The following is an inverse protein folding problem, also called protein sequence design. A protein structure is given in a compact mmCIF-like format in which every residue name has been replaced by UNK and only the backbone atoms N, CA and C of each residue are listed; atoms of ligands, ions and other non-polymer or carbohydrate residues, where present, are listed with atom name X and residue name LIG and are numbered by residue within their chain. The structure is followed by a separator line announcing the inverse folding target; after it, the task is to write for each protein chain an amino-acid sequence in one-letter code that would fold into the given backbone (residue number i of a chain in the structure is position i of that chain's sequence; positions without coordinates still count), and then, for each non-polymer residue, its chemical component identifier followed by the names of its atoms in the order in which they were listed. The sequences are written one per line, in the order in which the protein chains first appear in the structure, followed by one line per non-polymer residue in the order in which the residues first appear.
data_IF_485580797051
#
_entry.id   IF_485580797051
#
_cell.length_a   1.000
_cell.length_b   1.000
_cell.length_c   1.000
_cell.angle_alpha   90.00
_cell.angle_beta   90.00
_cell.angle_gamma   90.00
#
_symmetry.space_group_name_H-M   'P 1'
#
loop_
_entity.id
_entity.type
_entity.pdbx_description
1 polymer ?
#
# COMPACT_ATOMS: atom_id res chain seq x y z
N UNK A 1 -64.40 -47.21 19.49
CA UNK A 1 -63.63 -46.32 19.69
C UNK A 1 -63.95 -45.46 20.94
N UNK A 2 -63.66 -45.71 21.95
CA UNK A 2 -64.31 -45.09 23.28
C UNK A 2 -64.47 -43.67 22.93
N UNK A 3 -65.17 -43.02 23.58
CA UNK A 3 -65.38 -41.61 23.31
C UNK A 3 -64.84 -40.74 24.73
N UNK A 4 -65.08 -41.18 25.61
CA UNK A 4 -64.51 -40.91 27.46
C UNK A 4 -62.56 -40.66 27.01
N UNK A 5 -62.39 -41.72 26.17
CA UNK A 5 -60.87 -41.27 26.23
C UNK A 5 -60.59 -40.25 25.31
N UNK A 6 -61.30 -40.05 24.51
CA UNK A 6 -61.38 -38.73 23.60
C UNK A 6 -60.95 -37.08 24.25
N UNK A 7 -62.37 -37.03 25.38
CA UNK A 7 -62.53 -36.50 25.85
C UNK A 7 -61.71 -36.30 26.97
N UNK A 8 -60.71 -36.82 27.54
CA UNK A 8 -60.07 -36.64 28.71
C UNK A 8 -58.57 -36.26 28.03
N UNK A 9 -58.16 -36.92 26.55
CA UNK A 9 -57.11 -36.66 26.49
C UNK A 9 -57.36 -34.82 25.64
N UNK A 10 -58.88 -34.50 25.63
CA UNK A 10 -58.85 -32.87 25.53
C UNK A 10 -58.53 -32.16 26.62
N UNK A 11 -58.92 -32.33 27.59
CA UNK A 11 -59.05 -31.79 29.37
C UNK A 11 -57.34 -31.61 29.51
N UNK A 12 -56.89 -33.13 29.22
CA UNK A 12 -54.82 -32.97 29.31
C UNK A 12 -54.90 -31.96 28.74
N UNK A 13 -54.97 -31.87 27.27
CA UNK A 13 -54.47 -30.87 26.58
C UNK A 13 -54.63 -29.03 26.93
N UNK A 14 -55.59 -28.81 27.23
CA UNK A 14 -56.42 -27.49 27.64
C UNK A 14 -55.39 -26.90 28.89
N UNK A 15 -55.44 -28.13 29.61
CA UNK A 15 -54.39 -27.76 30.62
C UNK A 15 -52.98 -27.32 30.84
N UNK A 16 -52.60 -28.01 29.56
CA UNK A 16 -51.16 -27.91 29.26
C UNK A 16 -51.37 -26.44 28.40
N UNK A 17 -52.28 -26.18 27.92
CA UNK A 17 -52.08 -24.83 26.78
C UNK A 17 -52.14 -23.80 28.52
N UNK A 18 -52.99 -23.53 28.99
CA UNK A 18 -53.47 -23.07 30.30
C UNK A 18 -52.10 -22.63 30.93
N UNK A 19 -51.56 -23.77 31.12
CA UNK A 19 -49.73 -23.65 31.32
C UNK A 19 -48.88 -22.95 30.97
N UNK A 20 -49.09 -23.10 29.69
CA UNK A 20 -47.86 -22.64 28.59
C UNK A 20 -48.42 -21.13 28.71
N UNK A 21 -49.72 -20.75 28.34
CA UNK A 21 -50.31 -19.32 28.40
C UNK A 21 -49.88 -18.45 30.01
N UNK A 22 -49.64 -19.02 30.84
CA UNK A 22 -49.38 -19.11 32.32
C UNK A 22 -48.40 -18.24 32.44
N UNK A 23 -47.35 -19.51 31.87
CA UNK A 23 -45.91 -19.19 31.82
C UNK A 23 -45.65 -17.39 30.89
N UNK A 24 -46.04 -17.41 29.89
CA UNK A 24 -45.65 -16.36 28.91
C UNK A 24 -45.93 -15.32 29.43
N UNK A 25 -47.21 -15.40 30.52
CA UNK A 25 -47.57 -13.65 31.22
C UNK A 25 -46.64 -14.01 31.74
N UNK A 26 -46.50 -14.77 32.70
CA UNK A 26 -45.53 -14.42 33.92
C UNK A 26 -44.30 -13.86 33.02
N UNK A 27 -43.43 -14.53 32.21
CA UNK A 27 -42.63 -14.02 31.24
C UNK A 27 -42.94 -12.49 30.79
N UNK A 28 -43.67 -12.01 30.70
CA UNK A 28 -44.14 -10.47 30.24
C UNK A 28 -43.82 -9.65 30.98
N UNK A 29 -44.98 -10.34 32.07
CA UNK A 29 -44.49 -9.29 33.52
C UNK A 29 -43.33 -9.88 33.90
N UNK A 30 -42.08 -10.01 33.93
CA UNK A 30 -40.57 -10.43 34.50
C UNK A 30 -39.93 -8.94 33.23
N UNK A 31 -40.34 -9.28 32.12
CA UNK A 31 -39.80 -8.02 31.20
C UNK A 31 -40.43 -6.45 31.70
N UNK A 32 -41.55 -6.34 31.69
CA UNK A 32 -42.20 -5.39 32.46
C UNK A 32 -41.80 -4.61 33.88
N UNK A 33 -41.60 -5.49 34.83
CA UNK A 33 -40.61 -5.16 36.03
C UNK A 33 -39.07 -4.77 35.57
N UNK A 34 -38.38 -5.49 34.55
CA UNK A 34 -37.51 -5.38 34.42
C UNK A 34 -37.19 -4.41 33.49
N UNK A 35 -38.22 -3.35 32.35
CA UNK A 35 -38.11 -2.46 31.79
C UNK A 35 -38.34 -1.20 33.14
N UNK A 36 -39.17 -1.47 34.07
CA UNK A 36 -39.39 -0.73 34.82
C UNK A 36 -38.32 0.14 35.68
N UNK A 37 -38.07 -1.21 36.18
CA UNK A 37 -36.29 -1.18 36.90
C UNK A 37 -35.13 -0.04 36.06
N UNK A 38 -34.76 -0.57 35.03
CA UNK A 38 -34.13 0.06 34.09
C UNK A 38 -34.20 1.81 33.92
N UNK A 39 -35.56 1.85 33.96
CA UNK A 39 -36.33 3.22 33.54
C UNK A 39 -35.21 4.27 34.33
N UNK A 40 -35.57 4.32 35.25
CA UNK A 40 -34.24 5.33 36.32
C UNK A 40 -32.55 5.52 36.37
N UNK A 41 -32.57 4.31 36.00
CA UNK A 41 -31.14 4.11 34.99
C UNK A 41 -30.69 4.83 34.15
N UNK A 42 -31.75 4.66 33.00
CA UNK A 42 -32.31 5.30 31.43
C UNK A 42 -32.26 6.41 31.60
N UNK A 43 -33.03 6.97 32.61
CA UNK A 43 -33.63 8.63 32.48
C UNK A 43 -31.71 9.31 33.54
N UNK A 44 -31.36 8.48 34.28
CA UNK A 44 -30.20 9.55 35.03
C UNK A 44 -28.85 9.69 34.04
N UNK A 45 -28.75 8.22 33.45
CA UNK A 45 -27.65 8.50 32.30
C UNK A 45 -28.24 9.25 30.94
N UNK A 46 -29.74 9.31 30.18
CA UNK A 46 -29.89 10.41 29.40
C UNK A 46 -29.51 11.83 29.93
N UNK A 47 -29.27 12.35 31.52
CA UNK A 47 -29.50 13.53 31.91
C UNK A 47 -28.01 13.83 31.97
N UNK A 48 -26.93 12.87 32.34
CA UNK A 48 -25.56 12.71 32.38
C UNK A 48 -25.15 13.36 30.75
N UNK A 49 -25.46 12.14 29.69
CA UNK A 49 -25.11 12.18 28.56
C UNK A 49 -25.51 13.92 28.06
N UNK A 50 -26.89 14.32 28.31
CA UNK A 50 -27.20 15.41 27.62
C UNK A 50 -26.65 16.71 28.11
N UNK A 51 -25.82 16.71 29.44
CA UNK A 51 -25.19 17.81 30.13
C UNK A 51 -24.09 17.41 29.36
N UNK A 52 -23.12 16.99 29.06
CA UNK A 52 -22.21 16.58 28.72
C UNK A 52 -21.70 17.00 27.16
N UNK A 53 -23.01 16.65 26.59
CA UNK A 53 -23.43 17.25 25.00
C UNK A 53 -23.71 18.36 24.95
N UNK A 54 -24.12 19.04 26.16
CA UNK A 54 -24.30 20.52 26.17
C UNK A 54 -23.37 21.11 26.49
N UNK A 55 -22.05 20.57 27.64
CA UNK A 55 -20.51 20.97 27.91
C UNK A 55 -20.07 21.32 25.95
N UNK A 56 -20.10 20.33 25.49
CA UNK A 56 -19.34 20.21 24.01
C UNK A 56 -19.89 21.06 23.28
N UNK A 57 -21.22 21.16 23.00
CA UNK A 57 -21.63 22.51 21.99
C UNK A 57 -21.16 23.81 22.76
N UNK A 58 -21.29 24.12 23.87
CA UNK A 58 -20.50 25.05 24.48
C UNK A 58 -19.22 25.60 24.12
N UNK A 59 -18.34 24.00 24.24
CA UNK A 59 -16.67 24.43 23.65
C UNK A 59 -16.97 24.33 22.35
N UNK A 60 -18.03 24.53 21.64
CA UNK A 60 -18.21 24.70 19.62
C UNK A 60 -16.94 23.31 19.53
N UNK A 61 -17.18 22.18 20.14
CA UNK A 61 -16.98 20.91 19.45
C UNK A 61 -17.77 20.50 18.17
N UNK A 62 -19.32 20.66 18.05
CA UNK A 62 -20.25 20.74 17.19
C UNK A 62 -20.01 21.76 15.98
N UNK A 63 -19.35 22.79 16.27
CA UNK A 63 -19.30 23.89 15.18
C UNK A 63 -18.02 23.36 14.62
N UNK A 64 -17.09 22.46 14.61
CA UNK A 64 -15.75 22.23 14.57
C UNK A 64 -16.11 21.02 13.97
N UNK A 65 -16.70 20.36 14.38
CA UNK A 65 -16.78 18.70 13.54
C UNK A 65 -17.44 19.02 12.37
N UNK A 66 -18.70 19.82 12.63
CA UNK A 66 -19.27 20.57 11.51
C UNK A 66 -18.42 20.90 9.89
N UNK A 67 -17.74 21.66 10.75
CA UNK A 67 -16.32 22.54 9.71
C UNK A 67 -15.72 21.39 8.80
N UNK A 68 -15.34 20.65 9.89
CA UNK A 68 -13.96 19.50 9.28
C UNK A 68 -15.05 18.61 8.48
N UNK A 69 -16.42 18.17 9.05
CA UNK A 69 -17.30 17.43 8.07
C UNK A 69 -17.30 18.03 6.39
N UNK A 70 -17.51 19.48 6.43
CA UNK A 70 -17.86 19.96 5.41
C UNK A 70 -16.31 20.21 4.21
N UNK A 71 -14.90 20.14 5.00
CA UNK A 71 -13.51 20.59 4.50
C UNK A 71 -13.74 18.54 3.74
N UNK A 72 -13.77 17.70 4.47
CA UNK A 72 -13.93 16.56 4.38
C UNK A 72 -14.88 16.10 3.15
N UNK A 73 -16.39 16.61 3.73
CA UNK A 73 -16.64 16.81 2.19
C UNK A 73 -16.22 17.41 0.54
N UNK A 74 -15.78 18.34 0.98
CA UNK A 74 -15.52 18.91 -0.38
C UNK A 74 -13.85 18.31 -0.62
N UNK A 75 -12.95 17.64 0.36
CA UNK A 75 -12.09 16.96 -0.28
C UNK A 75 -12.59 15.46 -1.11
N UNK A 76 -13.31 14.93 -0.34
CA UNK A 76 -14.09 13.89 -0.64
C UNK A 76 -14.49 13.81 -2.49
N UNK A 77 -15.26 14.95 -2.53
CA UNK A 77 -15.91 15.46 -3.39
C UNK A 77 -15.05 15.92 -4.83
N UNK A 78 -13.46 16.45 -4.04
CA UNK A 78 -13.09 16.86 -5.46
C UNK A 78 -11.28 15.55 -6.04
N UNK A 79 -11.32 15.12 -4.83
CA UNK A 79 -9.88 14.12 -5.03
C UNK A 79 -11.05 12.79 -5.07
N UNK A 80 -10.63 11.78 -5.69
CA UNK A 80 -10.67 10.70 -5.93
C UNK A 80 -10.37 9.55 -5.28
N UNK A 81 -10.89 8.22 -4.74
CA UNK A 81 -9.96 7.48 -4.05
C UNK A 81 -8.38 7.32 -4.65
N UNK A 82 -8.26 7.29 -5.73
CA UNK A 82 -6.88 7.13 -6.44
C UNK A 82 -6.37 8.63 -6.24
N UNK A 83 -6.73 9.95 -6.07
CA UNK A 83 -6.12 10.75 -5.72
C UNK A 83 -5.50 10.77 -4.37
N UNK A 84 -6.18 10.29 -3.08
CA UNK A 84 -6.12 9.86 -2.03
C UNK A 84 -4.76 9.28 -1.75
N UNK A 85 -4.85 8.17 -2.63
CA UNK A 85 -3.54 6.97 -2.63
C UNK A 85 -2.61 8.21 -3.33
N UNK A 86 -2.50 8.37 -4.38
CA UNK A 86 -1.42 9.49 -4.46
C UNK A 86 -0.81 10.30 -3.57
N UNK A 87 -1.76 11.32 -3.01
CA UNK A 87 -1.68 12.01 -2.02
C UNK A 87 -0.53 11.30 -0.66
N UNK A 88 -1.01 10.35 -0.51
CA UNK A 88 -0.55 9.53 0.55
C UNK A 88 1.16 9.10 0.23
N UNK A 89 1.29 8.75 -1.00
CA UNK A 89 2.72 8.22 -1.76
C UNK A 89 4.04 9.79 -1.36
N UNK A 90 2.93 10.99 -2.51
CA UNK A 90 3.40 11.95 -2.51
C UNK A 90 3.77 12.77 -0.62
N UNK A 91 2.94 12.33 0.23
CA UNK A 91 3.10 12.74 1.21
C UNK A 91 4.64 12.09 2.38
N UNK A 92 4.77 10.95 1.95
CA UNK A 92 6.11 9.93 2.27
C UNK A 92 7.17 10.96 1.87
N UNK A 93 7.03 11.11 0.45
CA UNK A 93 8.19 11.61 -0.22
C UNK A 93 8.56 12.68 0.74
N UNK A 94 7.67 13.40 0.64
CA UNK A 94 7.73 14.80 1.13
C UNK A 94 8.35 14.94 2.81
N UNK A 95 7.87 13.90 3.64
CA UNK A 95 8.24 14.12 4.72
C UNK A 95 9.93 13.43 5.00
N UNK A 96 9.92 12.07 3.79
CA UNK A 96 11.09 12.04 3.73
C UNK A 96 12.17 13.24 2.94
N UNK A 97 12.02 14.07 2.53
CA UNK A 97 12.70 15.00 2.35
C UNK A 97 12.90 16.35 3.62
N UNK A 98 11.45 16.36 4.39
CA UNK A 98 11.76 17.29 5.41
C UNK A 98 12.86 16.03 6.67
N UNK A 99 12.88 15.29 6.61
CA UNK A 99 13.68 14.35 7.70
C UNK A 99 15.16 14.88 6.62
N UNK A 100 15.06 14.43 5.53
CA UNK A 100 16.48 14.31 4.87
C UNK A 100 17.01 15.92 5.14
N UNK A 101 16.79 17.09 5.07
CA UNK A 101 16.60 18.43 5.27
C UNK A 101 16.50 18.38 7.01
N UNK A 102 15.99 18.00 7.66
CA UNK A 102 16.19 17.82 9.08
C UNK A 102 17.40 16.91 9.81
N UNK A 103 18.17 16.08 8.96
CA UNK A 103 19.38 15.57 9.39
C UNK A 103 20.35 16.35 10.23
N UNK A 104 21.38 16.20 11.08
CA UNK A 104 22.37 17.30 11.66
C UNK A 104 23.11 17.33 10.74
N UNK A 105 23.75 16.72 9.97
CA UNK A 105 24.67 16.76 8.62
C UNK A 105 24.24 18.10 8.18
N UNK A 106 23.31 17.89 7.65
CA UNK A 106 22.84 19.17 6.50
C UNK A 106 22.83 20.12 7.12
N UNK A 107 22.27 20.27 8.95
CA UNK A 107 21.67 21.60 9.18
C UNK A 107 22.98 22.65 9.73
N UNK A 108 24.16 21.24 9.93
CA UNK A 108 25.40 22.05 10.37
C UNK A 108 26.12 22.63 9.11
N UNK A 109 26.20 22.24 7.69
CA UNK A 109 26.38 22.79 6.38
C UNK A 109 25.79 24.36 6.20
N UNK A 110 24.43 23.97 6.56
CA UNK A 110 23.54 24.82 6.15
C UNK A 110 23.57 25.84 7.23
N UNK A 111 24.11 26.25 8.69
CA UNK A 111 24.17 26.71 9.47
C UNK A 111 25.46 27.58 9.37
N UNK A 112 26.62 27.17 9.11
CA UNK A 112 28.00 27.42 8.44
C UNK A 112 27.88 28.60 7.47
N UNK A 113 27.03 27.66 6.23
CA UNK A 113 26.85 28.54 4.74
C UNK A 113 25.90 29.78 5.29
N UNK A 114 25.02 29.36 6.19
CA UNK A 114 24.95 31.32 6.65
C UNK A 114 25.25 32.21 7.46
N UNK A 115 26.30 31.53 8.21
CA UNK A 115 26.96 32.65 9.41
C UNK A 115 28.19 32.81 8.10
N UNK A 116 28.88 32.55 6.85
CA UNK A 116 29.43 32.99 5.94
C UNK A 116 28.71 33.89 5.37
N UNK A 117 27.63 33.62 5.00
CA UNK A 117 26.42 34.61 4.29
C UNK A 117 26.17 36.15 4.87
N UNK A 118 26.19 35.83 6.27
CA UNK A 118 26.24 37.10 6.91
C UNK A 118 27.21 37.82 7.63
N UNK A 119 28.57 36.90 7.09
CA UNK A 119 29.75 37.62 6.90
C UNK A 119 30.24 38.03 5.86
N UNK A 120 29.31 37.97 4.76
CA UNK A 120 29.66 38.25 2.85
C UNK A 120 30.43 39.61 2.62
N UNK A 121 29.47 40.51 3.29
CA UNK A 121 30.03 42.12 3.26
C UNK A 121 31.67 42.09 4.06
N UNK A 122 32.11 40.97 4.31
CA UNK A 122 34.24 41.09 4.64
C UNK A 122 34.67 40.13 3.52
N UNK A 123 33.92 39.59 2.69
CA UNK A 123 34.34 38.88 1.76
C UNK A 123 35.05 39.41 0.63
N UNK A 124 36.49 39.40 0.11
CA UNK A 124 37.29 40.44 -1.20
C UNK A 124 36.66 39.66 -2.40
N UNK A 125 36.17 40.10 -3.19
CA UNK A 125 35.88 39.08 -4.63
C UNK A 125 37.56 38.82 -4.93
N UNK A 126 37.54 37.38 -5.18
CA UNK A 126 38.78 36.77 -5.85
C UNK A 126 38.52 36.84 -7.31
N UNK A 127 39.73 37.55 -7.39
CA UNK A 127 40.04 37.84 -8.95
C UNK A 127 40.73 36.17 -9.63
N UNK A 128 40.80 36.81 -10.81
CA UNK A 128 41.15 35.87 -11.76
C UNK A 128 42.39 34.78 -11.59
N UNK A 129 43.23 35.53 -10.95
CA UNK A 129 44.36 34.84 -10.09
C UNK A 129 44.57 34.71 -8.39
N UNK A 130 43.67 34.78 -8.65
CA UNK A 130 43.25 34.70 -6.94
C UNK A 130 42.10 33.02 -6.62
N UNK A 131 41.64 32.83 -8.03
CA UNK A 131 40.87 32.00 -8.39
C UNK A 131 41.99 30.93 -8.86
N UNK A 132 42.97 30.94 -9.09
CA UNK A 132 43.68 30.19 -10.05
C UNK A 132 44.91 29.32 -8.54
N UNK A 133 44.63 30.13 -7.70
CA UNK A 133 45.42 29.60 -6.66
C UNK A 133 44.74 28.78 -5.23
N UNK A 134 43.63 29.44 -5.68
CA UNK A 134 42.74 29.00 -4.23
C UNK A 134 42.12 27.22 -4.75
N UNK A 135 42.35 27.25 -6.35
CA UNK A 135 42.01 25.78 -7.01
C UNK A 135 43.37 24.54 -6.12
N UNK A 136 44.35 25.23 -5.93
CA UNK A 136 45.53 24.57 -5.13
C UNK A 136 44.73 24.13 -3.45
N UNK A 137 43.59 24.87 -3.03
CA UNK A 137 43.48 24.04 -1.62
C UNK A 137 42.55 23.33 -1.78
N UNK A 138 42.96 22.37 -0.50
CA UNK A 138 42.22 20.89 -0.40
C UNK A 138 40.74 21.07 -0.38
N UNK A 139 39.73 22.25 0.65
CA UNK A 139 38.71 22.38 0.74
C UNK A 139 37.95 22.72 -0.46
N UNK A 140 38.67 24.14 -1.05
CA UNK A 140 37.70 24.40 -2.48
C UNK A 140 37.50 23.07 -3.34
N UNK A 141 38.97 22.44 -3.43
CA UNK A 141 38.64 21.24 -4.41
C UNK A 141 37.48 19.90 -3.77
N UNK A 142 37.57 20.07 -2.70
CA UNK A 142 36.43 18.88 -2.16
C UNK A 142 34.68 20.06 -2.56
N UNK A 143 34.83 21.08 -1.83
CA UNK A 143 33.78 21.42 -2.54
C UNK A 143 33.34 21.94 -4.01
N UNK A 144 33.91 21.69 -4.81
CA UNK A 144 33.76 22.03 -6.26
C UNK A 144 33.15 20.67 -6.36
N UNK A 145 33.91 19.19 -6.22
CA UNK A 145 34.02 18.01 -6.20
C UNK A 145 32.57 17.65 -5.81
N UNK A 146 31.93 18.04 -4.72
CA UNK A 146 30.95 18.13 -4.26
C UNK A 146 29.62 18.90 -4.85
N UNK A 147 29.68 19.52 -5.29
CA UNK A 147 28.59 20.07 -6.44
C UNK A 147 28.87 19.90 -7.65
N UNK A 148 29.88 19.52 -7.96
CA UNK A 148 29.81 18.49 -9.23
C UNK A 148 28.69 17.39 -9.41
N UNK A 149 29.13 16.83 -8.28
CA UNK A 149 28.21 15.36 -7.79
C UNK A 149 27.17 15.78 -7.97
N UNK A 150 26.34 16.66 -6.94
CA UNK A 150 24.94 17.35 -7.19
C UNK A 150 24.56 17.40 -8.32
N UNK A 151 25.21 17.88 -8.99
CA UNK A 151 24.69 18.83 -10.28
C UNK A 151 24.60 17.03 -11.40
N UNK A 152 25.53 16.30 -11.11
CA UNK A 152 25.16 14.77 -11.88
C UNK A 152 24.04 14.17 -11.35
N UNK A 153 23.64 14.08 -10.08
CA UNK A 153 22.96 13.54 -9.51
C UNK A 153 21.64 14.09 -9.96
N UNK A 154 21.17 15.56 -10.06
CA UNK A 154 20.16 16.29 -10.08
C UNK A 154 19.98 15.75 -11.63
N UNK A 155 20.58 15.76 -12.44
CA UNK A 155 20.92 15.81 -14.10
C UNK A 155 20.03 14.00 -14.11
N UNK A 156 21.07 13.30 -13.65
CA UNK A 156 20.34 11.86 -13.59
C UNK A 156 18.74 11.83 -13.11
N UNK A 157 18.48 12.37 -11.71
CA UNK A 157 16.97 12.44 -11.73
C UNK A 157 15.78 13.22 -12.57
N UNK A 158 16.62 13.96 -13.13
CA UNK A 158 15.90 14.99 -13.86
C UNK A 158 15.63 14.10 -15.48
N UNK A 159 16.56 13.09 -16.32
CA UNK A 159 16.68 11.89 -16.58
C UNK A 159 15.78 11.01 -16.63
N UNK A 160 16.01 10.53 -15.71
CA UNK A 160 14.83 9.19 -15.32
C UNK A 160 13.57 10.00 -15.27
N UNK A 161 12.94 10.69 -15.22
CA UNK A 161 11.61 11.39 -14.91
C UNK A 161 11.56 11.71 -16.53
N UNK A 162 12.75 12.07 -17.48
CA UNK A 162 11.98 12.25 -18.71
C UNK A 162 12.67 10.83 -19.53
N UNK A 163 12.67 10.16 -18.76
CA UNK A 163 12.74 8.34 -19.77
C UNK A 163 11.53 7.66 -19.17
N UNK A 164 10.50 7.79 -18.44
CA UNK A 164 8.92 7.49 -18.23
C UNK A 164 8.62 7.93 -19.30
N UNK A 165 8.86 9.13 -20.01
CA UNK A 165 7.95 9.18 -21.32
C UNK A 165 8.56 9.11 -22.73
N UNK A 166 8.11 7.96 -23.02
CA UNK A 166 8.75 6.94 -24.26
C UNK A 166 9.15 8.29 -25.23
N UNK A 167 10.41 8.49 -25.86
CA UNK A 167 10.55 9.63 -26.57
C UNK A 167 10.28 8.97 -27.93
N UNK A 168 10.08 7.56 -28.77
CA UNK A 168 9.26 6.51 -29.09
C UNK A 168 8.20 7.36 -29.54
N UNK A 169 6.94 7.27 -28.08
CA UNK A 169 5.93 7.01 -28.25
C UNK A 169 5.37 9.05 -28.38
N UNK A 170 6.73 9.51 -27.89
CA UNK A 170 6.20 11.15 -27.84
C UNK A 170 6.34 11.76 -29.58
N UNK A 171 7.33 10.98 -30.53
CA UNK A 171 7.30 11.25 -31.65
C UNK A 171 6.83 11.02 -32.80
N UNK A 172 5.97 9.59 -32.53
CA UNK A 172 4.73 9.08 -32.78
C UNK A 172 3.52 9.73 -32.58
N UNK A 173 3.32 9.90 -31.52
CA UNK A 173 2.04 10.97 -31.26
C UNK A 173 2.11 12.12 -32.00
N UNK A 174 3.46 12.56 -31.71
CA UNK A 174 3.60 14.31 -33.13
C UNK A 174 3.32 13.62 -34.55
N UNK A 175 3.96 12.74 -34.87
CA UNK A 175 3.48 12.41 -36.51
C UNK A 175 2.19 11.79 -36.42
N UNK A 176 1.58 11.87 -35.75
CA UNK A 176 0.22 10.97 -35.32
C UNK A 176 -1.03 12.47 -35.46
N UNK A 177 -0.75 13.39 -35.45
CA UNK A 177 -1.10 14.30 -34.89
C UNK A 177 -0.92 15.51 -36.02
N UNK A 178 0.23 15.01 -36.57
CA UNK A 178 0.80 16.15 -38.23
C UNK A 178 0.19 14.66 -39.19
N UNK A 179 -0.44 14.07 -39.43
CA UNK A 179 -1.19 12.41 -39.98
C UNK A 179 -2.52 12.78 -39.44
N UNK A 180 -3.37 14.10 -40.42
CA UNK A 180 -4.80 13.85 -40.00
C UNK A 180 -5.73 12.90 -40.17
N UNK A 181 -7.09 12.60 -39.49
CA UNK A 181 -7.46 10.82 -39.39
C UNK A 181 -7.47 10.10 -40.99
N UNK A 182 -7.18 9.53 -41.42
CA UNK A 182 -7.20 8.34 -42.92
C UNK A 182 -8.64 7.62 -42.30
N UNK A 183 -9.59 8.01 -42.84
CA UNK A 183 -10.74 7.30 -42.87
C UNK A 183 -10.62 6.35 -43.54
N UNK A 184 -10.82 5.02 -42.52
CA UNK A 184 -10.92 3.76 -42.96
C UNK A 184 -12.61 3.40 -43.38
N UNK A 185 -12.80 3.25 -44.88
CA UNK A 185 -13.91 3.00 -45.21
C UNK A 185 -13.99 1.07 -44.49
N UNK A 186 -15.12 1.12 -43.78
CA UNK A 186 -15.97 -0.72 -43.43
C UNK A 186 -15.85 -1.25 -45.32
N UNK A 187 -15.66 -2.39 -44.91
CA UNK A 187 -16.24 -3.65 -45.57
C UNK A 187 -16.20 -5.24 -44.95
N UNK A 188 -17.09 -5.69 -44.70
CA UNK A 188 -17.74 -6.79 -44.11
C UNK A 188 -16.99 -8.34 -45.30
N UNK A 189 -16.79 -9.00 -44.58
CA UNK A 189 -16.60 -10.39 -44.95
C UNK A 189 -16.95 -11.56 -44.01
N UNK A 190 -17.42 -12.57 -44.01
CA UNK A 190 -17.42 -13.44 -42.79
C UNK A 190 -16.92 -15.03 -43.15
N UNK A 191 -16.91 -15.90 -42.35
CA UNK A 191 -15.77 -16.35 -41.24
C UNK A 191 -15.44 -17.62 -41.39
N UNK A 192 -13.80 -17.71 -41.44
CA UNK A 192 -13.28 -19.04 -42.04
C UNK A 192 -12.19 -19.32 -40.90
N UNK A 193 -12.03 -20.02 -39.98
CA UNK A 193 -11.27 -21.36 -39.62
C UNK A 193 -9.66 -20.48 -39.24
N UNK A 194 -8.68 -20.36 -38.17
CA UNK A 194 -8.09 -21.57 -37.61
C UNK A 194 -7.27 -21.27 -36.50
N UNK A 195 -7.16 -22.14 -35.59
CA UNK A 195 -5.76 -22.41 -34.90
C UNK A 195 -5.19 -20.92 -34.11
N UNK A 196 -5.04 -21.80 -32.85
CA UNK A 196 -3.93 -21.49 -31.89
C UNK A 196 -2.73 -22.03 -32.31
N UNK A 197 -1.87 -22.09 -32.91
CA UNK A 197 -0.65 -22.08 -31.72
C UNK A 197 0.64 -20.65 -31.85
N UNK A 198 1.32 -20.62 -30.48
CA UNK A 198 2.76 -20.84 -30.06
C UNK A 198 3.44 -19.69 -30.76
N UNK A 199 4.56 -18.87 -30.91
CA UNK A 199 6.07 -18.48 -31.40
C UNK A 199 6.20 -17.18 -30.46
N UNK A 200 7.12 -17.77 -29.94
CA UNK A 200 7.63 -16.96 -29.01
C UNK A 200 8.83 -15.38 -29.26
N UNK A 201 9.07 -14.57 -29.01
CA UNK A 201 10.47 -13.84 -28.73
C UNK A 201 10.69 -13.23 -27.65
N UNK A 202 12.00 -13.50 -27.04
CA UNK A 202 12.58 -13.17 -26.36
C UNK A 202 12.99 -11.99 -26.57
N UNK A 203 12.89 -10.91 -25.52
CA UNK A 203 14.18 -9.61 -25.63
C UNK A 203 14.51 -9.21 -24.23
N UNK A 204 15.93 -9.16 -24.21
CA UNK A 204 16.83 -9.13 -22.72
C UNK A 204 15.88 -8.14 -21.99
N UNK A 205 15.86 -8.56 -20.82
CA UNK A 205 15.68 -8.19 -19.66
C UNK A 205 16.95 -6.93 -19.43
N UNK A 206 16.75 -5.32 -19.64
CA UNK A 206 17.79 -4.53 -19.32
C UNK A 206 18.39 -4.86 -17.55
N UNK A 207 19.25 -5.00 -17.31
CA UNK A 207 19.79 -5.03 -16.04
C UNK A 207 19.13 -3.72 -15.27
N UNK A 208 18.49 -3.44 -13.78
CA UNK A 208 18.28 -2.38 -12.72
C UNK A 208 19.40 -2.11 -12.23
N UNK A 209 19.60 -0.93 -11.69
CA UNK A 209 21.04 -0.87 -11.25
C UNK A 209 21.56 -1.15 -9.40
N UNK A 210 22.30 -1.40 -9.25
CA UNK A 210 23.14 -1.48 -8.10
C UNK A 210 22.52 -2.82 -6.94
N UNK A 211 23.21 -3.84 -7.91
CA UNK A 211 23.31 -5.07 -6.93
C UNK A 211 24.01 -4.61 -5.97
N UNK A 212 23.38 -5.04 -4.07
CA UNK A 212 23.59 -5.58 -2.78
C UNK A 212 24.50 -6.58 -2.92
N UNK A 213 25.86 -7.05 -2.87
CA UNK A 213 25.96 -8.11 -3.10
C UNK A 213 25.87 -8.95 -0.94
N UNK A 214 25.65 -9.83 -0.58
CA UNK A 214 25.19 -10.36 0.44
C UNK A 214 25.86 -11.44 0.71
N UNK A 215 27.20 -12.17 1.27
CA UNK A 215 26.99 -13.81 1.47
C UNK A 215 27.71 -14.26 -0.13
N UNK A 216 27.71 -13.57 -1.08
CA UNK A 216 27.81 -13.67 -2.93
C UNK A 216 26.85 -14.22 -3.31
N UNK A 217 25.50 -13.27 -2.71
CA UNK A 217 24.26 -13.26 -3.30
C UNK A 217 24.04 -11.93 -3.94
N UNK A 218 23.64 -11.73 -5.23
CA UNK A 218 23.30 -10.55 -5.47
C UNK A 218 21.87 -10.16 -5.29
N UNK A 219 21.53 -9.00 -4.77
CA UNK A 219 20.35 -8.69 -4.43
C UNK A 219 20.09 -7.05 -5.37
N UNK A 220 18.54 -7.19 -5.43
CA UNK A 220 17.75 -5.84 -6.11
C UNK A 220 17.77 -5.02 -5.01
N UNK A 221 18.03 -3.37 -5.06
CA UNK A 221 17.65 -2.34 -4.58
C UNK A 221 16.33 -2.49 -3.75
N UNK A 222 15.25 -3.50 -3.95
CA UNK A 222 14.00 -3.85 -3.05
C UNK A 222 14.00 -4.85 -2.05
N UNK A 223 15.50 -5.92 -2.46
CA UNK A 223 15.91 -6.77 -1.82
C UNK A 223 15.15 -8.21 -2.21
N UNK A 224 14.93 -8.27 -3.60
CA UNK A 224 14.78 -9.43 -3.79
C UNK A 224 16.12 -9.66 -5.01
N UNK A 225 16.25 -11.36 -4.59
CA UNK A 225 17.12 -12.04 -5.55
C UNK A 225 17.61 -11.41 -6.93
N UNK A 226 18.71 -11.05 -7.34
CA UNK A 226 18.99 -10.36 -8.59
C UNK A 226 19.33 -12.09 -9.68
N UNK A 227 19.21 -13.10 -9.43
CA UNK A 227 18.89 -14.86 -10.17
C UNK A 227 18.21 -15.23 -9.64
N UNK A 228 17.22 -15.82 -10.07
CA UNK A 228 16.28 -16.53 -9.27
C UNK A 228 16.90 -17.85 -9.33
N UNK A 229 17.28 -18.64 -10.34
CA UNK A 229 18.68 -19.89 -9.76
C UNK A 229 19.14 -20.01 -8.70
N UNK A 230 19.70 -18.59 -8.25
CA UNK A 230 20.75 -18.96 -7.35
C UNK A 230 19.61 -19.51 -5.71
N UNK A 231 18.24 -19.50 -5.93
CA UNK A 231 17.77 -19.49 -4.77
C UNK A 231 17.76 -21.09 -4.12
N UNK A 232 18.14 -21.65 -3.09
CA UNK A 232 17.78 -22.74 -2.38
C UNK A 232 16.70 -22.45 -1.29
N UNK A 233 16.54 -23.31 -0.56
CA UNK A 233 15.39 -23.87 0.54
C UNK A 233 16.11 -23.37 2.04
N UNK A 234 17.66 -23.08 1.90
CA UNK A 234 18.54 -22.63 2.92
C UNK A 234 18.33 -21.30 3.18
N UNK A 235 18.55 -20.30 1.89
CA UNK A 235 18.34 -19.27 1.12
C UNK A 235 17.04 -18.89 1.84
N UNK A 236 15.76 -19.30 1.20
CA UNK A 236 14.56 -19.11 1.29
C UNK A 236 14.51 -18.65 2.94
N UNK A 237 15.17 -19.58 3.95
CA UNK A 237 14.68 -19.62 5.50
C UNK A 237 15.24 -18.39 6.06
N UNK A 238 16.67 -18.32 5.35
CA UNK A 238 17.90 -17.30 5.70
C UNK A 238 16.88 -15.71 5.31
N UNK A 239 16.61 -15.67 4.09
CA UNK A 239 15.23 -14.24 3.56
C UNK A 239 14.17 -14.21 4.66
N UNK A 240 13.47 -15.21 4.91
CA UNK A 240 12.30 -14.78 5.99
C UNK A 240 12.91 -14.64 7.28
N UNK A 241 14.11 -15.10 7.47
CA UNK A 241 14.42 -14.70 8.97
C UNK A 241 14.44 -12.73 8.99
N UNK A 242 15.02 -12.66 7.85
CA UNK A 242 15.54 -10.98 7.85
C UNK A 242 14.09 -10.36 7.75
N UNK A 243 13.14 -11.10 7.05
CA UNK A 243 12.16 -10.10 7.38
C UNK A 243 11.41 -10.24 8.72
N UNK A 244 11.95 -11.39 9.53
CA UNK A 244 11.39 -11.27 10.74
C UNK A 244 9.89 -13.01 11.16
N UNK A 245 9.86 -13.73 10.08
CA UNK A 245 9.42 -14.71 9.38
C UNK A 245 9.65 -16.02 9.77
N UNK A 246 9.25 -17.15 10.57
CA UNK A 246 9.53 -18.35 10.91
C UNK A 246 8.83 -19.00 9.56
N UNK A 247 9.56 -19.63 8.80
CA UNK A 247 8.85 -20.68 7.27
C UNK A 247 7.99 -21.93 8.43
N UNK A 248 7.08 -21.83 9.06
CA UNK A 248 6.33 -23.59 9.51
C UNK A 248 6.06 -23.99 8.21
N UNK A 249 5.50 -25.02 8.25
CA UNK A 249 4.76 -26.05 7.07
C UNK A 249 3.97 -25.11 6.16
N UNK A 250 2.87 -24.89 6.74
CA UNK A 250 2.06 -23.73 5.85
C UNK A 250 2.31 -22.71 4.92
N UNK A 251 3.73 -21.83 5.84
CA UNK A 251 4.40 -20.88 4.79
C UNK A 251 5.43 -21.31 3.81
N UNK A 252 5.99 -22.75 4.16
CA UNK A 252 6.40 -23.20 2.95
C UNK A 252 5.67 -23.56 2.03
N UNK A 253 4.10 -24.32 2.29
CA UNK A 253 3.52 -24.58 1.27
C UNK A 253 2.94 -23.71 0.11
N UNK A 254 2.94 -22.14 0.44
CA UNK A 254 3.16 -20.95 -0.01
C UNK A 254 3.81 -20.69 -0.62
N UNK A 255 5.25 -20.53 -0.28
CA UNK A 255 6.55 -20.31 -1.18
C UNK A 255 7.08 -21.24 -2.03
N UNK A 256 6.70 -22.57 -2.24
CA UNK A 256 6.86 -23.82 -3.29
C UNK A 256 5.76 -23.40 -4.03
N UNK A 257 4.53 -22.89 -3.97
CA UNK A 257 3.36 -23.05 -4.77
C UNK A 257 3.83 -21.70 -5.78
N UNK A 258 4.44 -20.66 -5.22
CA UNK A 258 4.79 -19.41 -5.75
C UNK A 258 5.65 -19.55 -7.09
N UNK A 259 7.24 -20.95 -6.29
CA UNK A 259 8.46 -20.96 -7.13
C UNK A 259 7.71 -22.20 -8.49
N UNK A 260 6.80 -22.58 -7.92
CA UNK A 260 5.83 -23.73 -8.86
C UNK A 260 5.62 -22.68 -9.76
N UNK A 261 4.40 -22.07 -9.35
CA UNK A 261 3.29 -21.02 -10.68
C UNK A 261 4.61 -20.22 -11.39
N UNK A 262 5.84 -19.58 -10.77
CA UNK A 262 6.88 -18.90 -11.91
C UNK A 262 7.35 -19.81 -12.24
N UNK A 263 7.35 -20.94 -12.03
CA UNK A 263 8.31 -21.67 -13.68
C UNK A 263 7.57 -22.28 -14.35
N UNK A 264 6.59 -22.08 -14.27
CA UNK A 264 5.20 -22.15 -15.35
C UNK A 264 4.96 -21.21 -16.27
N UNK A 265 4.59 -19.90 -15.36
CA UNK A 265 4.36 -18.91 -16.21
C UNK A 265 5.43 -17.79 -16.41
N UNK A 266 6.38 -17.41 -15.53
CA UNK A 266 7.39 -16.67 -15.68
C UNK A 266 6.94 -15.04 -15.12
N UNK A 267 6.09 -15.37 -14.84
CA UNK A 267 5.56 -13.89 -14.30
C UNK A 267 5.33 -14.45 -12.64
N UNK A 268 5.20 -13.47 -11.51
CA UNK A 268 5.39 -13.60 -10.13
C UNK A 268 4.16 -13.72 -9.99
N UNK A 269 3.71 -14.49 -9.01
CA UNK A 269 2.06 -14.86 -8.47
C UNK A 269 1.42 -13.73 -7.62
N UNK A 270 0.61 -12.91 -7.96
CA UNK A 270 -0.24 -11.99 -6.81
C UNK A 270 -0.93 -13.01 -5.75
N UNK A 271 -1.72 -12.92 -4.95
CA UNK A 271 -2.31 -13.12 -3.56
C UNK A 271 -3.76 -13.80 -4.51
N UNK A 272 -3.99 -13.43 -5.06
CA UNK A 272 -5.24 -13.92 -5.85
C UNK A 272 -4.97 -15.11 -6.86
N UNK A 273 -3.83 -14.93 -7.32
CA UNK A 273 -3.10 -16.27 -8.02
C UNK A 273 -2.78 -17.41 -6.75
N UNK A 274 -2.37 -16.89 -5.73
CA UNK A 274 -1.58 -17.90 -5.15
C UNK A 274 -2.99 -18.53 -4.68
N UNK A 275 -4.01 -18.03 -4.06
CA UNK A 275 -5.13 -18.41 -3.89
C UNK A 275 -6.16 -19.68 -4.49
N UNK A 276 -5.82 -19.05 -6.24
CA UNK A 276 -6.22 -20.20 -6.94
C UNK A 276 -5.61 -21.68 -6.96
N UNK A 277 -4.32 -21.78 -7.12
CA UNK A 277 -3.15 -22.31 -7.50
C UNK A 277 -2.75 -23.58 -6.22
N UNK A 278 -3.09 -22.73 -4.58
CA UNK A 278 -2.80 -23.94 -3.54
C UNK A 278 -4.53 -23.81 -3.05
N UNK A 279 -5.13 -23.20 -3.38
CA UNK A 279 -6.93 -23.11 -2.83
C UNK A 279 -6.55 -22.37 -1.39
N UNK A 280 -6.02 -21.91 -0.89
CA UNK A 280 -5.90 -21.87 0.49
C UNK A 280 -6.73 -20.03 0.27
N UNK A 281 -7.50 -19.95 1.31
CA UNK A 281 -8.43 -18.56 1.23
C UNK A 281 -7.54 -17.56 1.46
N UNK A 282 -7.97 -16.29 1.12
CA UNK A 282 -7.37 -14.94 0.84
C UNK A 282 -6.98 -14.93 2.39
N UNK A 283 -8.11 -14.98 3.08
CA UNK A 283 -7.57 -14.72 4.71
C UNK A 283 -6.67 -15.11 5.43
N UNK A 284 -6.83 -16.69 4.72
CA UNK A 284 -5.23 -17.19 5.41
C UNK A 284 -4.10 -17.26 5.33
N UNK A 285 -3.96 -16.69 4.27
CA UNK A 285 -2.45 -16.23 3.30
C UNK A 285 -2.79 -14.85 4.07
N UNK A 286 -3.55 -13.87 4.21
CA UNK A 286 -3.07 -12.74 5.33
C UNK A 286 -2.83 -12.99 6.79
N UNK A 287 -3.18 -14.03 7.10
CA UNK A 287 -2.96 -14.51 8.66
C UNK A 287 -1.84 -15.32 8.78
N UNK A 288 -1.27 -15.99 7.65
CA UNK A 288 0.03 -16.49 7.96
C UNK A 288 1.06 -15.04 7.36
N UNK A 289 0.81 -14.05 6.20
CA UNK A 289 2.01 -13.27 6.15
C UNK A 289 1.17 -11.74 6.07
N UNK A 290 0.84 -11.43 7.28
CA UNK A 290 0.56 -10.13 7.50
C UNK A 290 1.00 -8.97 6.86
N UNK A 291 2.26 -8.87 6.80
CA UNK A 291 2.81 -7.53 5.87
C UNK A 291 2.51 -7.77 4.41
N UNK A 292 2.26 -7.23 3.68
CA UNK A 292 2.37 -7.20 2.31
C UNK A 292 2.30 -8.98 1.52
N UNK A 293 1.23 -9.74 1.87
CA UNK A 293 1.57 -11.00 1.73
C UNK A 293 2.18 -11.50 -0.06
N UNK A 294 1.79 -10.58 -0.93
CA UNK A 294 2.25 -11.14 -2.30
C UNK A 294 3.95 -10.76 -2.39
N UNK A 295 3.84 -9.41 -2.02
CA UNK A 295 5.46 -9.03 -2.02
C UNK A 295 6.18 -9.86 -1.21
N UNK A 296 6.07 -10.56 0.31
CA UNK A 296 7.02 -11.13 0.69
C UNK A 296 6.74 -12.58 -0.01
N UNK A 297 6.13 -13.08 0.46
CA UNK A 297 6.09 -14.39 -0.97
C UNK A 297 7.00 -14.60 -1.71
N UNK A 298 6.95 -13.66 -2.77
CA UNK A 298 8.03 -13.85 -3.34
C UNK A 298 9.10 -13.21 -3.20
N UNK A 299 9.50 -12.38 -2.37
CA UNK A 299 10.80 -11.85 -1.93
C UNK A 299 11.37 -12.69 -1.34
N UNK A 300 10.53 -13.84 -0.46
CA UNK A 300 10.87 -14.83 -0.05
C UNK A 300 11.68 -16.30 -0.39
N UNK A 301 10.28 -16.25 -1.67
CA UNK A 301 10.62 -17.56 -2.91
C UNK A 301 12.01 -17.08 -3.65
N UNK A 302 12.27 -15.63 -3.74
CA UNK A 302 13.70 -15.36 -4.42
C UNK A 302 13.14 -15.26 -5.62
N UNK A 303 11.67 -14.95 -6.44
CA UNK A 303 11.45 -14.31 -7.53
C UNK A 303 11.18 -13.23 -7.61
N UNK A 304 11.54 -12.26 -9.03
CA UNK A 304 11.10 -10.99 -9.16
C UNK A 304 9.45 -10.63 -8.53
N UNK A 305 9.66 -8.85 -8.46
CA UNK A 305 8.76 -8.63 -7.63
C UNK A 305 7.26 -8.50 -8.92
N UNK A 306 6.53 -9.16 -8.55
CA UNK A 306 4.74 -9.27 -9.02
C UNK A 306 4.50 -8.05 -9.27
N UNK A 307 4.37 -8.04 -10.74
CA UNK A 307 3.71 -7.04 -11.58
C UNK A 307 2.08 -6.76 -10.71
N UNK A 308 2.00 -5.09 -10.42
CA UNK A 308 0.56 -4.96 -10.05
C UNK A 308 0.69 -4.81 -8.03
N UNK A 309 2.05 -5.26 -7.27
CA UNK A 309 2.06 -4.47 -5.54
C UNK A 309 2.30 -2.76 -5.75
N UNK A 310 1.16 -2.54 -5.37
CA UNK A 310 1.47 -1.25 -4.22
C UNK A 310 1.82 -1.27 -3.19
#
# INVERSE_FOLDING_TARGET
MNPDTTTQALLDRIDALQTQVAYLVDRQRKQEELLADMTPILRAALGEATWRLDALEKQGWFAFGRELGAIAERVVGHYSPGDVRQLGDATIAILDTVRALTQPAVLHIAAEAGQVLQNADSVEPVGVFGMMRASGDHDVQKGVAVMLELLRHLGRGAQALAQTQDPAALRKARLAASLGPKRRAAVAGPPGSNTQPAGCAIGPSVPAPTATVVDGVAFSADGHLADPNVWTRELGDKLALALGLQLDPPRWQLVDAARADWGQTGQSPNVRRLTQVTGIATKEIYALFPKAPGRTICKVAGIPKPAGCL
#
